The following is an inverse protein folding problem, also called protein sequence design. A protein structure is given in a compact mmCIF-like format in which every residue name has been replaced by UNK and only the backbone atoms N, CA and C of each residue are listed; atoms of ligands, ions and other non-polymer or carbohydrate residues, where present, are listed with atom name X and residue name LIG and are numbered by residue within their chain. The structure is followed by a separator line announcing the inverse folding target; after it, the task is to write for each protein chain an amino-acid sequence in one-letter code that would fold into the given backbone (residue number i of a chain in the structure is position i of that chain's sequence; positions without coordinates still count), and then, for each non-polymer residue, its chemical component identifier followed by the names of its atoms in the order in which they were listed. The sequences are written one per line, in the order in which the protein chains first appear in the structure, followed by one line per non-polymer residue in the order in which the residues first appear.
data_IF_759537676950
#
_entry.id   IF_759537676950
#
_cell.length_a   1.000
_cell.length_b   1.000
_cell.length_c   1.000
_cell.angle_alpha   90.00
_cell.angle_beta   90.00
_cell.angle_gamma   90.00
#
_symmetry.space_group_name_H-M   'P 1'
#
loop_
_entity.id
_entity.type
_entity.pdbx_description
1 polymer ?
#
# COMPACT_ATOMS: atom_id res chain seq x y z
N UNK A 1 -21.13 18.53 10.93
CA UNK A 1 -20.16 19.31 9.81
C UNK A 1 -19.41 18.76 8.58
N UNK A 2 -19.74 19.74 7.61
CA UNK A 2 -19.69 19.47 5.95
C UNK A 2 -18.92 18.75 5.71
N UNK A 3 -18.87 17.68 5.55
CA UNK A 3 -17.88 16.78 5.16
C UNK A 3 -17.14 17.05 3.78
N UNK A 4 -18.19 17.60 2.94
CA UNK A 4 -17.81 17.88 1.82
C UNK A 4 -16.72 19.10 1.42
N UNK A 5 -17.19 20.30 1.84
CA UNK A 5 -15.77 21.15 2.13
C UNK A 5 -14.97 20.67 2.94
N UNK A 6 -14.54 19.88 3.55
CA UNK A 6 -13.22 19.37 4.24
C UNK A 6 -12.78 18.55 3.18
N UNK A 7 -13.45 17.77 2.59
CA UNK A 7 -12.43 16.45 1.61
C UNK A 7 -12.12 17.50 0.77
N UNK A 8 -12.68 18.70 0.12
CA UNK A 8 -12.37 19.43 -1.04
C UNK A 8 -11.22 20.06 -0.36
N UNK A 9 -11.14 20.88 0.18
CA UNK A 9 -10.42 22.12 1.05
C UNK A 9 -8.81 20.81 1.14
N UNK A 10 -9.15 19.83 1.68
CA UNK A 10 -7.72 18.79 1.98
C UNK A 10 -7.17 18.63 0.61
N UNK A 11 -8.11 18.26 -0.50
CA UNK A 11 -7.66 17.41 -1.85
C UNK A 11 -7.59 18.75 -2.54
N UNK A 12 -7.23 20.03 -2.14
CA UNK A 12 -6.94 20.96 -3.15
C UNK A 12 -5.39 21.26 -2.69
N UNK A 13 -5.13 21.12 -0.91
CA UNK A 13 -4.06 21.58 -0.71
C UNK A 13 -3.17 20.20 -0.96
N UNK A 14 -3.47 18.92 -1.50
CA UNK A 14 -2.73 18.05 -1.84
C UNK A 14 -2.54 18.44 -2.83
N UNK A 15 -3.20 18.80 -4.04
CA UNK A 15 -3.01 18.81 -5.17
C UNK A 15 -1.84 19.97 -5.32
N UNK A 16 -2.00 20.91 -4.55
CA UNK A 16 -1.18 22.19 -4.30
C UNK A 16 0.30 21.34 -4.12
N UNK A 17 0.23 21.05 -2.76
CA UNK A 17 1.88 19.90 -2.69
C UNK A 17 2.56 19.17 -3.89
N UNK A 18 1.40 18.38 -4.29
CA UNK A 18 1.82 17.46 -5.61
C UNK A 18 2.09 17.89 -6.77
N UNK A 19 2.02 19.09 -7.31
CA UNK A 19 2.55 19.87 -8.07
C UNK A 19 3.69 20.28 -7.69
N UNK A 20 4.12 21.31 -6.39
CA UNK A 20 5.42 21.47 -5.91
C UNK A 20 6.15 20.02 -5.95
N UNK A 21 6.16 18.58 -5.70
CA UNK A 21 6.90 17.75 -5.59
C UNK A 21 7.37 16.88 -6.94
N UNK A 22 6.01 17.43 -8.27
CA UNK A 22 6.37 16.96 -9.41
C UNK A 22 7.37 17.96 -9.64
N UNK A 23 7.65 19.34 -9.81
CA UNK A 23 8.34 20.45 -10.10
C UNK A 23 9.83 20.21 -9.32
N UNK A 24 9.79 19.62 -8.43
CA UNK A 24 11.13 19.28 -7.19
C UNK A 24 11.73 18.34 -7.90
N UNK A 25 11.14 17.36 -8.42
CA UNK A 25 11.32 16.14 -9.09
C UNK A 25 12.27 16.29 -10.38
N UNK A 26 11.94 17.38 -10.76
CA UNK A 26 12.34 17.51 -12.59
C UNK A 26 11.82 17.22 -13.34
N UNK A 27 10.07 16.36 -13.13
CA UNK A 27 9.40 15.61 -14.25
C UNK A 27 8.58 16.11 -14.84
N UNK A 28 8.48 17.41 -14.76
CA UNK A 28 7.41 18.41 -15.59
C UNK A 28 8.54 18.41 -16.85
N UNK A 29 9.39 18.76 -17.14
CA UNK A 29 10.02 18.21 -18.35
C UNK A 29 10.37 17.52 -19.44
N UNK A 30 9.90 16.29 -19.17
CA UNK A 30 10.05 15.01 -20.00
C UNK A 30 11.52 14.37 -20.25
N UNK A 31 12.47 15.31 -19.29
CA UNK A 31 13.43 14.60 -19.34
C UNK A 31 14.57 13.80 -17.97
N UNK A 32 13.64 12.10 -18.23
CA UNK A 32 13.82 11.11 -17.20
C UNK A 32 15.64 11.59 -16.85
N UNK A 33 15.76 12.11 -16.51
CA UNK A 33 17.61 12.50 -16.15
C UNK A 33 17.46 11.73 -14.01
N UNK A 34 18.69 11.17 -14.38
CA UNK A 34 18.81 10.47 -13.00
C UNK A 34 18.42 11.69 -11.73
N UNK A 35 18.28 11.57 -10.72
CA UNK A 35 17.92 12.91 -9.72
C UNK A 35 19.14 12.57 -8.55
N UNK A 36 19.56 13.21 -8.18
CA UNK A 36 20.52 13.34 -7.04
C UNK A 36 20.00 12.83 -5.54
N UNK A 37 20.18 11.15 -4.88
CA UNK A 37 19.92 10.73 -3.45
C UNK A 37 18.93 11.78 -2.86
N UNK A 38 20.07 12.76 -2.39
CA UNK A 38 19.27 13.66 -1.47
C UNK A 38 18.41 14.53 -1.64
N UNK A 39 17.84 14.76 -3.30
CA UNK A 39 16.44 15.42 -3.49
C UNK A 39 15.30 14.18 -4.00
N UNK A 40 15.61 12.91 -3.95
CA UNK A 40 15.27 11.74 -4.26
C UNK A 40 14.86 11.89 -2.91
N UNK A 41 15.69 11.57 -2.21
CA UNK A 41 14.96 11.41 -0.22
C UNK A 41 14.03 12.34 0.30
N UNK A 42 14.64 13.74 -0.13
CA UNK A 42 13.79 14.80 0.73
C UNK A 42 12.18 14.84 -0.18
N UNK A 43 12.02 14.87 -1.69
CA UNK A 43 10.43 14.12 -2.38
C UNK A 43 10.25 12.98 -1.47
N UNK A 44 10.66 11.78 -1.82
CA UNK A 44 9.99 10.51 -0.85
C UNK A 44 9.46 10.92 0.76
N UNK A 45 10.49 12.03 1.45
CA UNK A 45 10.20 12.54 3.28
C UNK A 45 8.60 13.13 3.04
N UNK A 46 8.28 13.80 1.65
CA UNK A 46 7.02 14.53 1.41
C UNK A 46 5.79 13.71 1.19
N UNK A 47 5.99 12.89 -0.02
CA UNK A 47 5.21 12.40 -0.82
C UNK A 47 4.77 10.92 0.20
N UNK A 48 5.70 10.42 1.45
CA UNK A 48 4.68 9.37 2.43
C UNK A 48 4.00 9.99 3.27
N UNK A 49 3.75 10.85 3.91
CA UNK A 49 3.00 11.67 4.46
C UNK A 49 2.00 12.16 3.32
N UNK A 50 1.87 12.38 1.93
CA UNK A 50 0.86 12.86 1.04
C UNK A 50 0.12 11.75 0.53
N UNK A 51 0.89 10.47 0.26
CA UNK A 51 0.03 9.40 -0.31
C UNK A 51 -0.71 8.78 1.31
N UNK A 52 -0.90 9.12 2.57
CA UNK A 52 -1.13 8.51 3.86
C UNK A 52 -2.17 10.08 4.23
N UNK A 53 -2.24 10.82 3.47
CA UNK A 53 -3.13 11.87 3.56
C UNK A 53 -4.33 11.78 2.40
N UNK A 54 -4.06 11.01 1.20
CA UNK A 54 -4.63 10.76 -0.16
C UNK A 54 -5.93 9.70 0.56
N UNK A 55 -4.76 8.91 0.78
CA UNK A 55 -5.97 7.18 1.52
C UNK A 55 -6.50 7.85 2.37
N UNK A 56 -6.54 8.73 3.45
CA UNK A 56 -7.34 9.03 4.63
C UNK A 56 -7.99 9.75 3.61
N UNK A 57 -8.42 10.46 2.75
CA UNK A 57 -9.42 11.51 2.24
C UNK A 57 -10.39 10.16 1.50
N UNK A 58 -9.55 9.38 0.79
CA UNK A 58 -10.34 7.78 0.15
C UNK A 58 -11.58 7.54 1.07
N UNK A 59 -10.70 7.31 2.43
CA UNK A 59 -11.90 6.61 3.61
C UNK A 59 -13.11 7.35 3.57
N UNK A 60 -12.18 9.03 4.00
CA UNK A 60 -13.73 9.97 4.16
C UNK A 60 -14.36 10.09 3.22
N UNK A 61 -14.58 9.76 1.84
CA UNK A 61 -15.46 10.17 0.61
C UNK A 61 -15.67 8.54 0.73
N UNK A 62 -15.46 7.82 1.18
CA UNK A 62 -16.56 6.27 1.01
C UNK A 62 -17.62 6.04 1.86
N UNK A 63 -17.65 7.25 2.84
CA UNK A 63 -18.39 7.34 3.91
C UNK A 63 -19.91 7.60 3.19
N UNK A 64 -20.88 6.95 3.96
CA UNK A 64 -22.39 6.80 2.62
C UNK A 64 -22.36 6.02 1.41
N UNK A 65 -21.30 5.38 1.10
CA UNK A 65 -21.46 4.79 0.00
C UNK A 65 -21.17 3.36 -0.11
N UNK A 66 -22.78 2.69 -0.55
CA UNK A 66 -23.06 1.39 -0.60
C UNK A 66 -23.05 0.89 -1.44
N UNK A 67 -22.12 -0.49 -1.70
CA UNK A 67 -21.84 -0.70 -2.86
C UNK A 67 -22.45 -2.29 -2.64
N UNK A 68 -22.94 -2.68 -3.82
CA UNK A 68 -23.52 -4.51 -3.70
C UNK A 68 -22.55 -5.44 -3.59
N UNK A 69 -22.97 -6.52 -2.99
CA UNK A 69 -21.93 -7.55 -2.59
C UNK A 69 -21.37 -8.09 -4.09
N UNK A 70 -20.13 -8.27 -4.55
CA UNK A 70 -19.96 -9.00 -5.94
C UNK A 70 -20.25 -11.05 -5.47
N UNK A 71 -20.94 -11.25 -6.39
CA UNK A 71 -21.43 -12.33 -6.34
C UNK A 71 -21.01 -13.35 -6.20
N UNK A 72 -20.69 -14.30 -5.19
CA UNK A 72 -19.46 -15.27 -4.75
C UNK A 72 -19.07 -16.25 -6.28
N UNK A 73 -18.09 -16.09 -6.02
CA UNK A 73 -17.11 -16.66 -7.11
C UNK A 73 -17.70 -17.74 -6.98
N UNK A 74 -18.60 -19.16 -8.22
CA UNK A 74 -17.96 -20.30 -7.96
C UNK A 74 -16.89 -20.55 -7.89
N UNK A 75 -16.52 -21.93 -6.43
CA UNK A 75 -15.50 -22.55 -6.96
C UNK A 75 -15.01 -23.06 -7.92
N UNK A 76 -13.84 -22.88 -8.20
CA UNK A 76 -12.79 -22.79 -9.66
C UNK A 76 -12.32 -24.45 -9.24
N UNK A 77 -13.25 -25.16 -9.94
CA UNK A 77 -12.28 -26.61 -10.28
C UNK A 77 -11.49 -26.96 -9.71
N UNK A 78 -10.91 -27.87 -8.94
CA UNK A 78 -9.64 -27.90 -7.48
C UNK A 78 -8.84 -28.53 -8.46
N UNK A 79 -7.20 -27.77 -8.18
CA UNK A 79 -6.14 -28.06 -9.06
C UNK A 79 -6.06 -28.97 -9.91
N UNK A 80 -5.82 -29.01 -10.91
CA UNK A 80 -5.42 -30.12 -12.16
C UNK A 80 -4.56 -31.32 -11.32
N UNK A 81 -5.10 -32.21 -11.09
CA UNK A 81 -4.66 -33.63 -10.56
C UNK A 81 -3.69 -33.67 -11.32
N UNK A 82 -2.05 -33.96 -10.55
CA UNK A 82 -0.77 -34.19 -11.98
C UNK A 82 -1.16 -35.42 -12.88
N UNK A 83 -0.87 -35.07 -14.32
CA UNK A 83 -0.92 -36.40 -15.16
C UNK A 83 -1.87 -36.10 -16.62
N UNK A 84 -2.25 -34.95 -16.74
CA UNK A 84 -3.24 -34.71 -17.49
C UNK A 84 -2.23 -34.08 -19.03
N UNK A 85 -2.00 -33.56 -20.00
CA UNK A 85 -1.50 -32.27 -20.79
C UNK A 85 -2.48 -31.91 -20.57
N UNK A 86 -2.93 -30.16 -20.24
CA UNK A 86 -3.89 -29.47 -20.69
C UNK A 86 -3.26 -28.71 -21.97
N UNK A 87 -3.77 -28.78 -22.97
CA UNK A 87 -3.46 -27.84 -23.96
C UNK A 87 -3.67 -26.69 -24.18
N UNK A 88 -2.94 -25.59 -24.43
CA UNK A 88 -2.66 -23.84 -24.85
C UNK A 88 -2.05 -23.61 -22.92
N UNK A 89 -0.61 -23.77 -23.12
CA UNK A 89 0.03 -23.26 -22.73
C UNK A 89 0.13 -21.38 -23.10
N UNK A 90 -0.84 -21.09 -22.45
CA UNK A 90 -0.66 -19.15 -22.66
C UNK A 90 0.57 -18.65 -22.54
N UNK A 91 0.78 -18.28 -23.49
CA UNK A 91 2.14 -17.42 -23.59
C UNK A 91 2.44 -16.53 -22.44
N UNK A 92 3.89 -16.74 -21.76
CA UNK A 92 3.65 -15.43 -20.14
C UNK A 92 4.03 -14.44 -21.26
N UNK A 93 4.04 -14.08 -22.53
CA UNK A 93 4.57 -12.69 -22.82
C UNK A 93 3.58 -11.92 -22.87
N UNK A 94 2.41 -12.38 -22.64
CA UNK A 94 1.43 -11.05 -22.37
C UNK A 94 1.13 -10.28 -21.09
N UNK A 95 1.42 -10.70 -20.00
CA UNK A 95 1.87 -10.11 -18.81
C UNK A 95 2.42 -8.86 -18.48
N UNK A 96 3.02 -8.11 -19.41
CA UNK A 96 4.31 -6.68 -19.51
C UNK A 96 3.20 -5.89 -20.19
N UNK A 97 1.87 -6.12 -20.23
CA UNK A 97 1.25 -4.27 -19.98
C UNK A 97 1.51 -4.13 -18.63
N UNK A 98 2.14 -3.02 -18.81
CA UNK A 98 3.04 -2.20 -17.83
C UNK A 98 1.91 -1.19 -16.96
N UNK A 99 1.76 -2.53 -15.88
CA UNK A 99 0.83 -1.92 -14.82
C UNK A 99 0.72 -0.75 -14.02
N UNK A 100 -0.10 0.24 -14.32
CA UNK A 100 -0.33 1.38 -13.80
C UNK A 100 0.07 1.34 -12.26
N UNK A 101 0.67 2.27 -12.04
CA UNK A 101 0.94 2.28 -10.25
C UNK A 101 -0.84 2.81 -9.71
N UNK A 102 -1.42 1.83 -8.94
CA UNK A 102 -2.41 2.74 -8.24
C UNK A 102 -1.98 2.96 -6.94
N UNK A 103 -2.53 3.75 -6.17
CA UNK A 103 -2.37 3.82 -5.06
C UNK A 103 -2.99 2.81 -3.74
N UNK A 104 -1.87 2.38 -3.12
CA UNK A 104 -2.26 1.40 -2.68
C UNK A 104 -3.88 1.73 -1.28
N UNK A 105 -4.68 1.06 -0.82
CA UNK A 105 -5.89 1.90 -0.12
C UNK A 105 -5.46 1.56 1.18
N UNK A 106 -4.37 0.98 1.41
CA UNK A 106 -4.37 0.40 3.06
C UNK A 106 -3.01 1.28 3.66
N UNK A 107 -3.05 1.26 4.93
CA UNK A 107 -1.03 1.50 5.34
C UNK A 107 -0.63 0.33 5.47
N UNK A 108 0.74 0.39 4.78
CA UNK A 108 1.42 -0.57 5.32
C UNK A 108 1.73 -1.08 6.95
N UNK A 109 1.24 -1.88 7.39
CA UNK A 109 1.70 -2.49 8.65
C UNK A 109 2.77 -3.14 9.25
N UNK A 110 3.24 -2.47 9.56
CA UNK A 110 5.08 -2.62 10.56
C UNK A 110 5.10 -4.00 11.13
N UNK A 111 4.96 -5.02 10.28
CA UNK A 111 5.23 -6.26 11.06
C UNK A 111 6.51 -6.97 11.19
N UNK A 112 7.45 -7.04 12.46
CA UNK A 112 8.68 -7.48 12.20
C UNK A 112 9.11 -8.71 11.07
N UNK A 113 9.95 -8.03 10.45
CA UNK A 113 10.01 -9.13 9.30
C UNK A 113 11.91 -9.70 9.95
N UNK A 114 11.77 -10.92 9.71
CA UNK A 114 13.02 -11.66 9.90
C UNK A 114 13.86 -10.69 9.05
N UNK A 115 14.95 -10.44 9.55
CA UNK A 115 16.32 -9.73 8.52
C UNK A 115 16.44 -10.67 7.77
N UNK A 116 16.49 -10.60 6.67
CA UNK A 116 16.91 -11.43 5.58
C UNK A 116 18.33 -11.43 5.64
N UNK A 117 19.50 -12.34 5.54
CA UNK A 117 20.78 -12.21 5.45
C UNK A 117 20.63 -12.08 4.59
N UNK A 118 21.59 -10.58 3.79
CA UNK A 118 21.45 -10.07 2.39
C UNK A 118 22.51 -11.02 1.56
N UNK A 119 22.56 -11.98 0.73
CA UNK A 119 23.27 -12.72 -0.23
C UNK A 119 24.95 -12.00 -0.13
N UNK A 120 25.46 -12.56 0.57
CA UNK A 120 27.08 -11.78 0.23
C UNK A 120 27.42 -13.01 -1.26
N UNK A 121 28.31 -12.13 -1.92
CA UNK A 121 28.62 -12.52 -3.00
C UNK A 121 30.43 -13.36 -2.85
N UNK A 122 30.08 -13.50 -1.33
CA UNK A 122 31.61 -14.20 -0.52
C UNK A 122 31.16 -15.34 0.23
N UNK A 123 31.86 -16.41 0.05
CA UNK A 123 31.34 -17.19 1.09
C UNK A 123 31.86 -16.71 2.75
N UNK A 124 30.86 -17.19 4.09
CA UNK A 124 31.77 -17.04 5.15
C UNK A 124 32.31 -17.76 5.72
N UNK A 125 32.68 -18.92 5.19
CA UNK A 125 33.26 -20.08 5.47
C UNK A 125 35.10 -19.78 5.67
N UNK A 126 35.52 -19.62 6.69
CA UNK A 126 36.85 -19.63 6.92
C UNK A 126 37.44 -20.58 8.30
N UNK A 127 37.88 -21.49 7.81
CA UNK A 127 38.97 -22.85 8.62
C UNK A 127 39.88 -22.22 9.16
N UNK A 128 40.55 -21.78 10.40
CA UNK A 128 41.43 -20.87 11.26
C UNK A 128 42.79 -21.75 10.66
N UNK A 129 43.71 -21.19 10.43
CA UNK A 129 44.57 -21.39 9.93
C UNK A 129 44.49 -22.04 8.43
N UNK A 130 43.70 -22.57 7.93
CA UNK A 130 43.59 -23.23 6.68
C UNK A 130 43.13 -22.27 5.12
N UNK A 131 42.45 -21.41 5.83
CA UNK A 131 42.15 -20.41 4.73
C UNK A 131 42.14 -18.89 5.09
N UNK A 132 42.55 -17.98 4.50
CA UNK A 132 42.26 -16.50 4.95
C UNK A 132 40.51 -16.32 4.88
N UNK A 133 40.43 -15.30 5.52
CA UNK A 133 38.80 -14.59 5.63
C UNK A 133 39.37 -13.61 4.05
N UNK A 134 38.24 -13.90 2.92
CA UNK A 134 37.88 -13.33 1.97
C UNK A 134 37.82 -11.90 1.92
N UNK A 135 38.32 -10.95 1.05
CA UNK A 135 38.22 -9.40 1.41
C UNK A 135 37.32 -8.90 1.07
N UNK A 136 36.33 -8.48 1.98
CA UNK A 136 35.29 -8.01 1.79
C UNK A 136 35.37 -6.66 1.88
N UNK A 137 35.34 -6.32 0.32
CA UNK A 137 35.31 -4.76 0.41
C UNK A 137 34.62 -3.70 0.99
N UNK A 138 34.88 -3.22 1.46
CA UNK A 138 34.31 -1.97 2.61
C UNK A 138 33.53 -1.15 1.80
N UNK A 139 32.12 -1.85 2.37
CA UNK A 139 30.48 -0.81 2.32
C UNK A 139 30.97 0.19 2.14
N UNK A 140 30.78 0.93 1.02
CA UNK A 140 31.51 2.63 0.81
C UNK A 140 30.05 3.05 0.71
N UNK A 141 29.21 3.88 2.09
CA UNK A 141 28.16 4.54 1.88
C UNK A 141 27.72 5.51 1.02
N UNK A 142 26.63 5.29 0.54
CA UNK A 142 25.69 5.80 -0.50
C UNK A 142 26.02 7.55 -0.39
N UNK A 143 26.60 8.21 -1.52
CA UNK A 143 26.58 9.49 -1.21
C UNK A 143 25.50 10.11 -1.09
N UNK A 144 25.65 11.30 -0.99
CA UNK A 144 24.18 12.08 -1.36
C UNK A 144 24.12 13.01 -2.82
N UNK A 145 25.13 12.87 -3.79
CA UNK A 145 25.03 13.03 -4.88
C UNK A 145 25.27 11.66 -6.14
N UNK A 146 24.83 10.13 -5.03
CA UNK A 146 24.28 9.13 -6.05
C UNK A 146 23.42 9.98 -7.13
N UNK A 147 23.21 9.46 -8.05
CA UNK A 147 22.31 9.79 -9.24
C UNK A 147 21.20 8.41 -8.84
N UNK A 148 20.56 8.61 -8.80
CA UNK A 148 18.98 7.60 -8.65
C UNK A 148 17.91 7.86 -9.93
N UNK A 149 17.31 6.67 -10.29
CA UNK A 149 16.48 6.62 -11.24
C UNK A 149 14.75 7.45 -10.40
N UNK A 150 14.34 8.32 -11.15
CA UNK A 150 12.93 8.76 -10.57
C UNK A 150 11.72 8.09 -10.88
N UNK A 151 12.07 7.23 -11.92
CA UNK A 151 11.08 6.68 -12.90
C UNK A 151 9.94 5.87 -12.48
N UNK A 152 10.43 5.41 -10.65
CA UNK A 152 9.19 4.97 -9.64
C UNK A 152 8.78 5.74 -8.88
N UNK A 153 9.21 6.82 -8.49
CA UNK A 153 8.81 8.18 -7.77
C UNK A 153 7.75 8.96 -8.69
N UNK A 154 7.89 8.99 -9.99
CA UNK A 154 7.06 9.66 -10.69
C UNK A 154 5.71 9.14 -10.72
N UNK A 155 5.88 7.61 -10.79
CA UNK A 155 4.62 6.99 -11.33
C UNK A 155 3.69 6.27 -10.26
N UNK A 156 4.85 7.18 -8.87
CA UNK A 156 4.10 7.12 -7.59
C UNK A 156 3.21 8.46 -7.36
N UNK A 157 3.44 9.70 -7.64
CA UNK A 157 3.11 11.06 -7.71
C UNK A 157 1.99 10.70 -8.59
N UNK A 158 2.20 10.16 -9.77
CA UNK A 158 0.95 9.61 -10.73
C UNK A 158 -0.30 9.14 -10.29
N UNK A 159 0.07 7.97 -9.85
CA UNK A 159 -0.76 7.33 -8.54
C UNK A 159 -1.93 8.24 -7.66
N UNK A 160 -0.83 9.25 -7.06
CA UNK A 160 -1.61 9.85 -5.83
C UNK A 160 -2.31 11.05 -6.83
N UNK A 161 -2.01 11.66 -7.94
CA UNK A 161 -2.60 12.34 -9.37
C UNK A 161 -4.00 11.74 -9.66
N UNK A 162 -4.23 10.53 -9.92
CA UNK A 162 -5.07 9.98 -10.07
C UNK A 162 -5.99 9.82 -9.57
N UNK A 163 -5.52 9.35 -8.10
CA UNK A 163 -6.32 9.02 -6.78
C UNK A 163 -7.49 10.57 -6.50
N UNK A 164 -6.19 11.55 -6.58
CA UNK A 164 -7.14 12.94 -6.06
C UNK A 164 -8.27 13.34 -7.07
N UNK A 165 -7.45 12.95 -8.72
CA UNK A 165 -8.62 13.38 -9.62
C UNK A 165 -9.85 12.71 -9.99
N UNK A 166 -10.25 11.34 -8.96
CA UNK A 166 -11.00 10.59 -9.22
C UNK A 166 -11.24 9.57 -7.97
N UNK A 167 -11.57 10.85 -6.93
CA UNK A 167 -11.78 10.34 -5.38
C UNK A 167 -13.13 9.18 -5.50
N UNK A 168 -14.62 9.94 -6.33
CA UNK A 168 -15.19 8.76 -5.90
C UNK A 168 -14.88 6.93 -6.62
N UNK A 169 -13.98 7.53 -7.40
CA UNK A 169 -14.03 6.11 -8.30
C UNK A 169 -12.98 4.94 -6.80
N UNK A 170 -12.40 5.42 -6.48
CA UNK A 170 -11.37 5.02 -5.33
C UNK A 170 -11.83 4.84 -3.96
N UNK A 171 -13.13 5.50 -3.40
CA UNK A 171 -13.63 5.69 -2.81
C UNK A 171 -14.74 4.33 -3.11
N UNK A 172 -14.93 4.15 -4.13
CA UNK A 172 -15.69 2.75 -4.24
C UNK A 172 -15.16 1.71 -4.11
N UNK A 173 -14.10 1.39 -4.94
CA UNK A 173 -13.15 0.49 -4.68
C UNK A 173 -12.64 -0.04 -3.10
N UNK A 174 -13.35 0.96 -2.19
CA UNK A 174 -12.68 1.35 -0.67
C UNK A 174 -13.90 0.28 -0.22
N UNK A 175 -15.29 0.89 -0.53
CA UNK A 175 -16.42 0.36 -0.52
C UNK A 175 -16.14 -1.02 -0.84
N UNK A 176 -16.34 -1.44 -1.70
CA UNK A 176 -16.23 -3.03 -2.43
C UNK A 176 -15.32 -3.87 -1.16
N UNK A 177 -14.20 -3.13 -1.02
CA UNK A 177 -13.72 -4.13 -0.09
C UNK A 177 -13.84 -4.28 1.26
N UNK A 178 -14.42 -3.27 1.84
CA UNK A 178 -15.47 -3.59 3.37
C UNK A 178 -16.41 -4.23 3.47
N UNK A 179 -17.05 -4.31 1.82
CA UNK A 179 -18.60 -5.08 2.01
C UNK A 179 -17.69 -6.69 1.56
N UNK A 180 -16.53 -7.06 0.88
CA UNK A 180 -15.65 -8.29 0.61
C UNK A 180 -15.19 -8.73 2.63
N UNK A 181 -14.99 -8.00 3.20
CA UNK A 181 -14.08 -8.04 4.36
C UNK A 181 -15.86 -8.50 5.35
N UNK A 182 -16.35 -8.01 5.16
CA UNK A 182 -17.69 -8.12 6.21
C UNK A 182 -18.59 -8.96 5.88
N UNK A 183 -18.33 -9.75 4.30
CA UNK A 183 -18.69 -10.85 3.95
C UNK A 183 -17.99 -12.35 3.95
N UNK A 184 -16.92 -11.92 4.13
CA UNK A 184 -16.11 -12.75 5.02
C UNK A 184 -15.94 -13.25 6.26
N UNK A 185 -15.91 -12.62 6.93
CA UNK A 185 -16.52 -12.30 8.54
C UNK A 185 -17.52 -12.99 8.60
N UNK A 186 -18.86 -12.64 7.89
CA UNK A 186 -19.74 -13.63 7.97
C UNK A 186 -19.94 -14.91 7.67
N UNK A 187 -19.35 -15.64 6.77
CA UNK A 187 -18.97 -17.14 6.00
C UNK A 187 -17.97 -17.50 7.79
N UNK A 188 -16.92 -16.80 8.19
CA UNK A 188 -15.97 -17.50 9.20
C UNK A 188 -16.73 -17.92 10.59
N UNK A 189 -17.76 -16.97 10.93
CA UNK A 189 -18.62 -17.11 11.91
C UNK A 189 -19.70 -18.01 11.46
N UNK A 190 -19.93 -18.53 9.99
CA UNK A 190 -21.06 -19.57 9.63
C UNK A 190 -20.47 -20.88 9.95
N UNK A 191 -18.99 -21.13 9.38
CA UNK A 191 -18.43 -22.19 9.23
C UNK A 191 -17.84 -22.78 10.91
N UNK A 192 -17.77 -21.66 11.77
CA UNK A 192 -17.42 -21.89 13.09
C UNK A 192 -18.55 -22.33 14.19
N UNK A 193 -19.54 -21.90 13.80
CA UNK A 193 -21.18 -22.21 13.98
C UNK A 193 -21.47 -23.86 13.71
N UNK A 194 -21.36 -24.08 12.29
CA UNK A 194 -21.46 -25.37 11.62
C UNK A 194 -20.23 -26.64 12.22
N UNK A 195 -18.91 -26.16 12.49
CA UNK A 195 -18.01 -26.40 12.83
C UNK A 195 -18.63 -27.37 14.56
N UNK A 196 -19.10 -26.51 15.21
CA UNK A 196 -19.26 -26.44 16.99
C UNK A 196 -19.68 -27.82 17.16
N UNK A 197 -20.71 -28.42 16.09
CA UNK A 197 -21.35 -29.53 16.50
C UNK A 197 -20.52 -30.83 15.52
N UNK A 198 -19.25 -30.85 15.84
CA UNK A 198 -18.00 -32.12 15.76
C UNK A 198 -16.55 -31.71 15.82
N UNK A 199 -16.32 -31.80 17.14
CA UNK A 199 -15.22 -31.05 17.86
C UNK A 199 -13.69 -32.31 17.92
N UNK A 200 -12.85 -31.96 16.18
CA UNK A 200 -11.83 -32.38 17.13
C UNK A 200 -10.99 -31.27 16.59
N UNK A 201 -10.34 -30.75 17.88
CA UNK A 201 -9.52 -29.29 17.59
C UNK A 201 -8.51 -28.72 16.21
N UNK A 202 -7.56 -29.80 15.76
CA UNK A 202 -6.88 -30.41 15.17
C UNK A 202 -7.38 -29.44 13.97
N UNK A 203 -8.87 -29.61 13.40
CA UNK A 203 -9.73 -29.60 12.22
C UNK A 203 -10.19 -27.72 11.98
N UNK A 204 -10.00 -27.05 12.48
CA UNK A 204 -10.61 -25.75 12.57
C UNK A 204 -9.65 -25.63 11.19
N UNK A 205 -10.51 -24.88 10.37
CA UNK A 205 -10.27 -23.89 9.27
C UNK A 205 -9.64 -22.71 9.80
N UNK A 206 -8.14 -22.89 9.98
CA UNK A 206 -7.33 -22.18 10.16
C UNK A 206 -7.64 -20.78 9.41
N UNK A 207 -8.54 -19.67 9.63
CA UNK A 207 -9.10 -19.09 8.45
C UNK A 207 -7.15 -17.93 8.13
N UNK A 208 -7.04 -17.69 6.87
CA UNK A 208 -5.38 -16.66 6.42
C UNK A 208 -6.19 -15.33 7.55
N UNK A 209 -4.97 -15.12 7.65
CA UNK A 209 -4.70 -13.74 8.18
C UNK A 209 -5.37 -12.66 7.47
N UNK A 210 -6.55 -11.65 7.42
CA UNK A 210 -7.23 -10.62 7.06
C UNK A 210 -7.45 -9.77 7.21
N UNK A 211 -6.97 -8.45 6.65
CA UNK A 211 -6.74 -7.07 7.00
C UNK A 211 -8.10 -6.71 7.23
N UNK A 212 -8.51 -6.45 8.92
CA UNK A 212 -9.61 -5.74 9.83
C UNK A 212 -9.62 -4.55 9.36
N UNK A 213 -8.56 -3.46 9.80
CA UNK A 213 -9.17 -2.11 9.99
C UNK A 213 -8.07 -1.58 8.40
N UNK A 214 -8.76 -0.44 8.06
CA UNK A 214 -7.95 -0.33 6.62
C UNK A 214 -6.29 1.00 7.51
N UNK A 215 -6.67 1.78 8.87
CA UNK A 215 -5.66 2.18 9.12
C UNK A 215 -4.32 1.22 9.78
N UNK A 216 -3.66 2.10 9.81
CA UNK A 216 -2.06 1.44 11.09
C UNK A 216 -2.25 1.84 12.26
N UNK A 217 -2.32 0.92 13.28
CA UNK A 217 -2.79 1.66 14.62
C UNK A 217 -1.58 2.47 15.12
N UNK A 218 -2.19 3.75 15.89
CA UNK A 218 -1.50 5.04 16.13
C UNK A 218 -1.24 5.87 15.19
N UNK A 219 0.24 6.50 15.10
CA UNK A 219 0.19 7.38 14.15
C UNK A 219 0.45 7.30 12.79
N UNK A 220 -0.21 8.44 11.99
CA UNK A 220 -0.18 7.71 10.47
C UNK A 220 1.08 8.01 9.84
N UNK A 221 1.69 7.17 8.89
CA UNK A 221 2.99 6.91 8.37
C UNK A 221 3.21 7.75 7.61
N UNK A 222 4.48 8.77 7.85
CA UNK A 222 4.93 10.30 7.59
C UNK A 222 4.57 11.03 9.01
N UNK A 223 4.00 10.65 9.57
CA UNK A 223 3.27 11.95 10.88
C UNK A 223 4.53 12.29 11.37
N UNK A 224 4.97 14.08 11.53
CA UNK A 224 5.99 14.54 11.98
C UNK A 224 5.34 15.10 14.09
N UNK A 225 6.18 15.02 15.16
CA UNK A 225 5.64 15.90 15.61
C UNK A 225 5.89 17.48 15.96
N UNK A 226 6.98 17.96 14.94
CA UNK A 226 7.20 19.07 14.58
C UNK A 226 7.15 19.15 13.59
N UNK A 227 5.94 20.00 12.68
CA UNK A 227 5.59 20.34 11.22
C UNK A 227 6.46 20.84 10.57
N UNK A 228 7.25 21.38 9.70
CA UNK A 228 7.39 21.73 8.78
C UNK A 228 7.68 21.79 7.28
N UNK A 229 6.22 21.80 7.03
CA UNK A 229 5.69 21.75 5.84
C UNK A 229 4.45 21.58 6.09
N UNK A 230 3.24 21.90 4.52
CA UNK A 230 2.13 21.93 4.99
C UNK A 230 1.44 20.60 4.88
N UNK A 231 2.07 19.71 4.32
CA UNK A 231 1.81 17.78 3.56
C UNK A 231 1.18 17.81 5.32
N UNK A 232 1.94 17.57 6.53
CA UNK A 232 1.49 17.25 8.04
C UNK A 232 1.00 17.58 8.43
N UNK A 233 0.17 18.98 8.37
CA UNK A 233 -1.21 19.78 8.79
C UNK A 233 -2.33 18.73 8.53
N UNK A 234 -2.05 18.51 6.78
CA UNK A 234 -3.29 17.81 5.93
C UNK A 234 -2.95 16.02 6.23
N UNK A 235 -2.52 16.20 6.28
CA UNK A 235 -2.32 14.58 7.17
C UNK A 235 -2.72 14.40 8.22
N UNK A 236 -2.62 15.15 9.04
CA UNK A 236 -3.31 15.40 10.17
C UNK A 236 -4.76 15.55 10.65
N UNK A 237 -5.65 16.45 9.74
CA UNK A 237 -6.69 16.67 9.54
C UNK A 237 -7.45 15.59 8.79
N UNK A 238 -6.50 15.18 7.67
CA UNK A 238 -7.12 14.06 7.04
C UNK A 238 -7.59 12.15 8.02
N UNK A 239 -6.25 12.33 8.97
CA UNK A 239 -6.37 11.66 10.06
C UNK A 239 -7.27 11.22 10.63
N UNK A 240 -8.25 12.95 11.59
CA UNK A 240 -9.06 12.76 11.88
C UNK A 240 -10.14 12.45 11.80
N UNK A 241 -10.10 13.02 10.40
CA UNK A 241 -11.82 12.93 9.42
C UNK A 241 -12.01 11.55 9.26
N UNK A 242 -10.91 11.02 9.00
CA UNK A 242 -10.86 9.12 8.50
C UNK A 242 -11.06 8.54 9.73
N UNK A 243 -10.41 8.86 11.08
CA UNK A 243 -10.98 8.10 12.21
C UNK A 243 -12.42 8.38 12.61
N UNK A 244 -13.23 9.59 12.55
CA UNK A 244 -14.30 9.86 12.72
C UNK A 244 -15.21 9.09 11.80
N UNK A 245 -14.81 8.82 10.71
CA UNK A 245 -15.90 8.38 9.10
C UNK A 245 -15.59 7.04 9.14
N UNK A 246 -14.63 6.48 10.13
CA UNK A 246 -14.70 4.78 10.56
C UNK A 246 -15.40 4.27 11.47
N UNK A 247 -15.82 5.62 12.97
CA UNK A 247 -16.43 5.22 14.14
C UNK A 247 -17.60 5.16 14.17
N UNK A 248 -17.95 6.23 13.42
CA UNK A 248 -19.17 6.82 13.18
C UNK A 248 -19.82 7.00 11.92
N UNK A 249 -20.14 5.31 11.18
CA UNK A 249 -20.86 5.43 10.15
C UNK A 249 -22.06 6.17 10.13
N UNK A 250 -22.31 7.07 9.51
CA UNK A 250 -23.57 7.98 9.51
C UNK A 250 -25.17 6.21 9.48
N UNK A 251 -25.47 6.08 10.27
CA UNK A 251 -26.72 5.41 10.54
C UNK A 251 -27.87 6.18 10.58
N UNK A 252 -28.13 6.46 9.21
CA UNK A 252 -29.21 6.94 9.01
C UNK A 252 -30.48 5.96 8.83
#
# INVERSE_FOLDING_TARGET
MDWNAAIEKNREALKRILAALVAMAGLSDGRAGMLPRHLHRAVLRLLRPAEAATRRLVIVAARGVVVAPPRPRKPEPGPPIPGKPAGSAVPSGARTAMRRLTLPLFDTLRLPRPRRPVASGVPRICVPGFSAPFPVAPRRPPAPDDPVDPARLGRRLAAVASALDDLPAHARRFALWRVRRDAAGAQTKNCNAAGAQNRNPRNLPHGRPRRVWPLRPGRPPGWRRRPGHEVYEVLNNAHGLAFWALEHPDTS
#
